data_IF_164417698122
#
_entry.id   IF_164417698122
#
_cell.length_a   1.000
_cell.length_b   1.000
_cell.length_c   1.000
_cell.angle_alpha   90.00
_cell.angle_beta   90.00
_cell.angle_gamma   90.00
#
_symmetry.space_group_name_H-M   'P 1'
#
loop_
_entity.id
_entity.type
_entity.pdbx_description
1 polymer ?
#
# COMPACT_ATOMS: atom_id res chain seq x y z
N UNK A 1 -23.46 12.88 -16.93
CA UNK A 1 -24.76 13.92 -17.58
C UNK A 1 -25.36 14.57 -16.26
N UNK A 2 -26.07 13.62 -15.55
CA UNK A 2 -26.84 13.13 -14.56
C UNK A 2 -26.46 14.04 -13.27
N UNK A 3 -25.19 14.09 -12.92
CA UNK A 3 -25.30 15.08 -11.64
C UNK A 3 -24.75 16.26 -11.73
N UNK A 4 -24.83 16.62 -13.06
CA UNK A 4 -24.37 18.53 -13.67
C UNK A 4 -26.18 18.91 -13.92
N UNK A 5 -26.72 17.88 -14.52
CA UNK A 5 -28.40 18.52 -14.42
C UNK A 5 -28.60 18.67 -12.95
N UNK A 6 -28.93 17.54 -11.92
CA UNK A 6 -29.55 17.84 -10.70
C UNK A 6 -28.62 19.00 -10.34
N UNK A 7 -27.02 19.09 -10.31
CA UNK A 7 -26.67 20.05 -9.53
C UNK A 7 -26.65 21.94 -9.93
N UNK A 8 -27.52 21.79 -11.49
CA UNK A 8 -28.32 23.08 -12.11
C UNK A 8 -29.53 22.89 -11.91
N UNK A 9 -30.53 21.68 -11.96
CA UNK A 9 -31.64 22.30 -11.91
C UNK A 9 -32.41 22.10 -10.57
N UNK A 10 -31.66 21.22 -9.42
CA UNK A 10 -32.32 20.75 -8.15
C UNK A 10 -31.50 21.90 -7.39
N UNK A 11 -30.18 21.89 -7.66
CA UNK A 11 -29.43 22.74 -6.33
C UNK A 11 -29.19 24.15 -6.58
N UNK A 12 -29.79 24.50 -7.47
CA UNK A 12 -29.88 25.64 -7.74
C UNK A 12 -28.76 26.48 -8.56
N UNK A 13 -27.17 25.50 -8.54
CA UNK A 13 -25.74 26.39 -9.37
C UNK A 13 -25.96 26.27 -10.97
N UNK A 14 -26.82 27.05 -11.35
CA UNK A 14 -27.37 27.07 -12.97
C UNK A 14 -26.22 27.74 -13.92
N UNK A 15 -25.14 28.81 -13.01
CA UNK A 15 -24.18 28.54 -13.26
C UNK A 15 -22.83 27.40 -13.77
N UNK A 16 -22.88 26.79 -13.20
CA UNK A 16 -22.01 25.48 -12.97
C UNK A 16 -22.20 24.53 -14.49
N UNK A 17 -21.08 24.01 -15.32
CA UNK A 17 -21.12 23.96 -16.25
C UNK A 17 -19.69 22.54 -16.43
N UNK A 18 -20.05 22.05 -18.27
CA UNK A 18 -18.73 21.71 -18.62
C UNK A 18 -17.66 22.38 -18.87
N UNK A 19 -16.15 21.98 -18.03
CA UNK A 19 -14.84 22.65 -17.87
C UNK A 19 -14.68 23.22 -19.80
N UNK A 20 -15.60 23.72 -20.31
CA UNK A 20 -15.07 23.50 -22.11
C UNK A 20 -13.57 24.19 -21.97
N UNK A 21 -12.83 23.84 -23.10
CA UNK A 21 -11.74 23.53 -23.22
C UNK A 21 -10.58 23.12 -22.60
N UNK A 22 -10.85 22.66 -21.65
CA UNK A 22 -9.53 21.91 -20.65
C UNK A 22 -9.51 20.64 -21.35
N UNK A 23 -10.17 19.58 -22.19
CA UNK A 23 -10.06 18.47 -22.27
C UNK A 23 -9.81 18.93 -23.53
N UNK A 24 -9.05 18.06 -24.20
CA UNK A 24 -8.56 18.20 -26.27
C UNK A 24 -9.86 17.04 -26.66
N UNK A 25 -10.51 17.17 -25.82
CA UNK A 25 -12.28 15.88 -26.62
C UNK A 25 -13.41 16.91 -27.16
N UNK A 26 -14.19 16.17 -28.32
CA UNK A 26 -15.12 17.31 -29.11
C UNK A 26 -16.67 17.80 -27.83
N UNK A 27 -16.62 16.91 -26.78
CA UNK A 27 -17.44 16.98 -25.91
C UNK A 27 -17.13 17.35 -24.48
N UNK A 28 -15.61 18.19 -23.95
CA UNK A 28 -15.22 18.70 -23.14
C UNK A 28 -15.45 18.03 -21.94
N UNK A 29 -15.16 16.29 -22.45
CA UNK A 29 -15.24 15.40 -21.21
C UNK A 29 -13.73 14.87 -21.01
N UNK A 30 -14.00 14.56 -19.97
CA UNK A 30 -12.00 14.03 -19.85
C UNK A 30 -11.81 12.76 -20.53
N UNK A 31 -10.65 12.68 -21.32
CA UNK A 31 -10.31 11.71 -22.11
C UNK A 31 -10.28 10.38 -21.57
N UNK A 32 -9.98 9.71 -20.45
CA UNK A 32 -10.70 8.56 -19.77
C UNK A 32 -11.27 9.35 -18.66
N UNK A 33 -12.53 8.20 -18.94
CA UNK A 33 -13.60 8.13 -17.02
C UNK A 33 -13.22 7.72 -15.77
N UNK A 34 -12.99 8.62 -14.98
CA UNK A 34 -12.64 7.85 -13.41
C UNK A 34 -13.51 7.18 -12.90
N UNK A 35 -13.09 5.59 -13.03
CA UNK A 35 -13.42 4.75 -12.73
C UNK A 35 -13.06 4.31 -11.08
N UNK A 36 -14.09 4.22 -10.12
CA UNK A 36 -13.65 4.29 -9.11
C UNK A 36 -13.84 2.77 -8.08
N UNK A 37 -14.56 1.99 -9.38
CA UNK A 37 -14.20 0.31 -8.67
C UNK A 37 -14.04 -0.47 -9.95
N UNK A 38 -13.32 -1.48 -10.25
CA UNK A 38 -13.12 -2.19 -10.99
C UNK A 38 -13.37 -3.36 -10.77
N UNK A 39 -12.77 -4.51 -11.92
CA UNK A 39 -12.86 -6.23 -11.99
C UNK A 39 -11.78 -5.94 -10.83
N UNK A 40 -11.57 -6.88 -10.00
CA UNK A 40 -10.75 -7.45 -8.90
C UNK A 40 -9.93 -8.79 -9.45
N UNK A 41 -8.51 -8.40 -9.33
CA UNK A 41 -8.04 -10.16 -9.23
C UNK A 41 -7.81 -10.87 -7.94
N UNK A 42 -7.54 -11.85 -8.32
CA UNK A 42 -7.83 -12.95 -7.19
C UNK A 42 -6.00 -13.34 -7.35
N UNK A 43 -5.15 -12.79 -6.22
CA UNK A 43 -3.65 -12.69 -6.52
C UNK A 43 -2.72 -14.08 -5.90
N UNK A 44 -2.23 -14.16 -6.03
CA UNK A 44 -1.47 -14.97 -5.68
C UNK A 44 -1.24 -14.53 -3.66
N UNK A 45 -1.42 -13.44 -3.75
CA UNK A 45 -2.16 -12.80 -2.15
C UNK A 45 -3.00 -12.21 -2.20
N UNK A 46 -3.44 -11.70 -1.17
CA UNK A 46 -5.36 -11.33 -0.63
C UNK A 46 -4.85 -10.51 0.45
N UNK A 47 -4.63 -8.65 0.26
CA UNK A 47 -4.45 -7.90 0.97
C UNK A 47 -5.82 -7.46 1.97
N UNK A 48 -5.57 -7.85 3.13
CA UNK A 48 -6.78 -7.91 3.81
C UNK A 48 -6.72 -6.63 5.19
N UNK A 49 -7.46 -6.11 5.43
CA UNK A 49 -7.85 -5.39 6.91
C UNK A 49 -6.71 -5.67 8.09
N UNK A 50 -6.67 -7.07 8.78
CA UNK A 50 -5.78 -7.11 9.33
C UNK A 50 -4.32 -7.24 9.34
N UNK A 51 -3.94 -7.67 8.19
CA UNK A 51 -2.57 -7.23 7.24
C UNK A 51 -2.48 -5.67 7.15
N UNK A 52 -3.12 -4.97 7.10
CA UNK A 52 -2.55 -3.16 7.58
C UNK A 52 -2.89 -3.11 8.90
N UNK A 53 -3.98 -3.27 9.93
CA UNK A 53 -4.00 -3.02 11.01
C UNK A 53 -2.73 -3.43 11.87
N UNK A 54 -2.19 -4.45 11.74
CA UNK A 54 -1.83 -5.37 12.54
C UNK A 54 -0.66 -6.54 11.77
N UNK A 55 0.23 -5.87 11.39
CA UNK A 55 1.13 -6.39 9.96
C UNK A 55 1.98 -7.29 10.51
N UNK A 56 2.37 -6.63 11.97
CA UNK A 56 3.55 -7.72 12.84
C UNK A 56 2.61 -9.01 13.58
N UNK A 57 1.77 -9.14 13.40
CA UNK A 57 0.57 -10.25 14.34
C UNK A 57 0.31 -11.45 12.88
N UNK A 58 0.41 -11.13 12.12
CA UNK A 58 -0.33 -11.59 10.75
C UNK A 58 0.86 -13.35 10.67
N UNK A 59 0.00 -14.43 10.53
CA UNK A 59 0.60 -15.52 9.89
C UNK A 59 1.62 -15.40 8.87
N UNK A 60 1.07 -14.86 7.58
CA UNK A 60 2.38 -14.14 6.64
C UNK A 60 2.54 -12.74 6.99
N UNK A 61 4.02 -12.58 6.88
CA UNK A 61 4.36 -11.88 7.03
C UNK A 61 4.12 -10.52 5.74
N UNK A 62 3.23 -10.25 5.20
CA UNK A 62 3.03 -9.47 4.29
C UNK A 62 3.54 -8.67 3.64
N UNK A 63 4.01 -7.82 4.69
CA UNK A 63 4.72 -6.28 4.62
C UNK A 63 5.94 -6.32 4.20
N UNK A 64 6.95 -7.59 4.18
CA UNK A 64 7.66 -7.98 3.87
C UNK A 64 8.35 -8.18 2.51
N UNK A 65 6.79 -8.16 1.59
CA UNK A 65 6.83 -8.09 0.28
C UNK A 65 6.33 -6.94 0.15
N UNK A 66 6.29 -5.61 0.16
CA UNK A 66 5.84 -4.25 0.18
C UNK A 66 6.06 -3.94 -1.11
N UNK A 67 5.51 -3.40 -1.93
CA UNK A 67 6.44 -2.66 -3.54
C UNK A 67 5.54 -1.09 -3.61
N UNK A 68 4.51 -0.75 -2.87
CA UNK A 68 4.40 0.34 -2.70
C UNK A 68 3.76 0.55 -1.32
N UNK A 69 3.25 2.20 -0.54
CA UNK A 69 2.87 2.52 0.19
C UNK A 69 1.42 3.45 0.15
N UNK A 70 0.29 3.50 1.47
CA UNK A 70 -0.32 4.28 1.44
C UNK A 70 -0.55 4.53 2.87
N UNK A 71 -1.21 5.52 3.32
CA UNK A 71 -1.72 6.77 4.98
C UNK A 71 -3.23 6.73 4.64
N UNK A 72 -3.90 6.83 3.83
CA UNK A 72 -5.19 6.83 3.65
C UNK A 72 -6.11 6.01 4.61
N UNK A 73 -7.32 6.66 5.28
CA UNK A 73 -8.34 5.81 5.92
C UNK A 73 -8.97 4.60 4.85
N UNK A 74 -9.80 3.69 5.59
CA UNK A 74 -10.36 2.79 4.96
C UNK A 74 -11.75 4.00 4.58
N UNK A 75 -12.01 4.30 3.18
CA UNK A 75 -13.39 5.28 3.00
C UNK A 75 -14.24 4.03 2.06
N UNK A 76 -15.41 4.12 2.81
CA UNK A 76 -16.34 3.39 1.99
C UNK A 76 -18.00 3.84 2.69
N UNK A 77 -18.63 3.94 1.78
CA UNK A 77 -19.89 4.50 1.95
C UNK A 77 -21.15 3.28 1.65
N UNK A 78 -22.08 3.35 2.89
CA UNK A 78 -23.28 2.25 2.90
C UNK A 78 -24.48 2.55 2.11
N UNK A 79 -24.60 3.93 1.30
CA UNK A 79 -26.03 4.55 0.96
C UNK A 79 -26.38 4.31 -0.01
N UNK A 80 -26.06 3.14 -0.82
CA UNK A 80 -26.63 2.26 -1.86
C UNK A 80 -27.38 1.20 -1.43
N UNK A 81 -26.86 0.70 -0.35
CA UNK A 81 -27.29 -1.14 0.00
C UNK A 81 -27.76 -1.11 1.67
N UNK A 82 -28.89 -1.17 1.40
CA UNK A 82 -28.88 -0.58 3.26
C UNK A 82 -28.82 -2.30 4.11
N UNK A 83 -29.45 -3.02 3.14
CA UNK A 83 -28.65 -4.69 3.45
C UNK A 83 -27.45 -4.96 3.61
N UNK A 84 -25.88 -4.18 3.59
CA UNK A 84 -24.98 -3.94 3.49
C UNK A 84 -24.46 -4.38 5.07
N UNK A 85 -23.83 -5.50 5.40
CA UNK A 85 -23.28 -5.98 6.63
C UNK A 85 -23.04 -4.31 7.28
N UNK A 86 -23.74 -3.87 8.51
CA UNK A 86 -22.63 -3.00 9.47
C UNK A 86 -21.30 -2.88 9.28
N UNK A 87 -21.00 -2.21 8.56
CA UNK A 87 -19.45 -1.72 9.16
C UNK A 87 -19.12 -0.31 9.77
N UNK A 88 -18.01 -1.07 11.09
CA UNK A 88 -17.77 0.06 11.76
C UNK A 88 -16.78 1.01 11.52
N UNK A 89 -17.29 1.84 10.57
CA UNK A 89 -16.10 2.50 9.50
C UNK A 89 -15.56 3.72 10.09
N UNK A 90 -15.83 4.31 11.79
CA UNK A 90 -15.66 5.10 12.33
C UNK A 90 -14.30 4.63 13.34
N UNK A 91 -14.26 3.09 13.03
CA UNK A 91 -13.37 2.26 14.60
C UNK A 91 -12.48 1.46 13.61
N UNK A 92 -12.23 1.31 11.99
CA UNK A 92 -11.31 0.76 11.26
C UNK A 92 -10.11 1.46 11.26
N UNK A 93 -9.51 1.26 12.22
CA UNK A 93 -8.26 2.25 12.48
C UNK A 93 -7.26 1.51 11.74
N UNK A 94 -6.71 1.59 10.50
CA UNK A 94 -5.40 1.62 9.62
C UNK A 94 -4.40 2.44 10.17
N UNK A 95 -3.03 1.98 10.68
CA UNK A 95 -2.04 2.62 10.10
C UNK A 95 -1.33 2.81 8.70
N UNK A 96 -0.55 3.74 8.37
CA UNK A 96 -0.11 3.49 7.44
C UNK A 96 0.35 2.36 6.65
N UNK A 97 0.34 1.68 5.73
CA UNK A 97 0.66 0.25 5.05
C UNK A 97 1.32 0.38 3.83
N UNK A 98 1.33 -1.00 3.26
CA UNK A 98 2.14 -1.41 2.31
C UNK A 98 1.18 -2.36 1.36
N UNK A 99 1.99 -2.35 -0.06
CA UNK A 99 0.64 -2.92 -1.13
C UNK A 99 1.57 -4.42 -1.41
N UNK A 100 1.92 -5.44 -0.72
CA UNK A 100 2.35 -6.73 -1.43
C UNK A 100 2.58 -6.94 -2.47
N UNK A 101 3.24 -7.24 -3.12
CA UNK A 101 3.62 -7.68 -4.71
C UNK A 101 2.97 -8.58 -5.12
N UNK A 102 2.62 -10.04 -4.80
CA UNK A 102 2.01 -11.10 -4.86
C UNK A 102 0.37 -10.46 -5.11
N UNK A 103 -0.12 -9.47 -4.45
CA UNK A 103 -1.19 -8.98 -4.72
C UNK A 103 -1.60 -8.05 -6.42
N UNK A 104 -0.92 -8.08 -6.99
CA UNK A 104 -0.02 -8.06 -8.76
C UNK A 104 -0.47 -9.26 -9.41
N UNK A 105 0.01 -9.97 -9.01
CA UNK A 105 0.38 -11.69 -9.81
C UNK A 105 -0.71 -12.48 -9.45
N UNK A 106 -1.49 -12.96 -10.79
CA UNK A 106 -2.51 -13.64 -10.74
C UNK A 106 -1.75 -15.18 -10.64
N UNK A 107 -2.67 -16.02 -9.70
CA UNK A 107 -2.19 -17.55 -10.02
C UNK A 107 -1.83 -18.77 -10.65
N UNK A 108 -2.82 -18.46 -11.81
CA UNK A 108 -2.54 -19.01 -12.98
C UNK A 108 -2.65 -18.81 -14.16
N UNK A 109 -2.33 -17.61 -14.65
CA UNK A 109 -1.96 -16.94 -16.27
C UNK A 109 -0.29 -16.56 -15.88
N UNK A 110 0.47 -16.61 -16.46
CA UNK A 110 1.32 -16.70 -16.78
C UNK A 110 1.71 -15.11 -17.46
N UNK A 111 2.95 -14.30 -17.41
CA UNK A 111 3.67 -12.91 -18.16
C UNK A 111 2.26 -11.86 -17.89
N UNK A 112 1.34 -12.15 -17.01
CA UNK A 112 0.51 -11.22 -16.56
C UNK A 112 0.27 -10.11 -15.08
N UNK A 113 0.28 -8.94 -15.28
CA UNK A 113 0.56 -8.33 -13.86
C UNK A 113 -0.52 -7.48 -14.21
N UNK A 114 -1.24 -7.34 -13.01
CA UNK A 114 -2.42 -6.47 -12.91
C UNK A 114 -1.96 -5.19 -12.17
N UNK A 115 -2.05 -3.95 -12.14
CA UNK A 115 -2.03 -2.82 -11.10
C UNK A 115 -2.97 -1.94 -10.94
N UNK A 116 -3.30 -0.92 -10.45
CA UNK A 116 -4.34 0.14 -10.37
C UNK A 116 -5.42 -0.45 -9.49
N UNK A 117 -6.66 -0.74 -9.32
CA UNK A 117 -7.66 -0.23 -8.66
C UNK A 117 -7.79 -2.17 -8.60
N UNK A 118 -7.51 -3.07 -9.98
CA UNK A 118 -8.11 -4.35 -10.02
C UNK A 118 -6.86 -5.00 -9.26
N UNK A 119 -5.73 -4.82 -8.13
CA UNK A 119 -5.23 -5.72 -7.31
C UNK A 119 -6.01 -6.43 -6.93
N UNK A 120 -5.54 -7.59 -5.95
CA UNK A 120 -5.98 -8.45 -5.05
C UNK A 120 -6.19 -7.96 -3.68
N UNK A 121 -7.04 -7.18 -3.44
CA UNK A 121 -7.50 -6.54 -1.65
C UNK A 121 -8.99 -7.03 -1.60
N UNK A 122 -9.49 -6.96 -0.77
CA UNK A 122 -11.03 -7.32 0.26
C UNK A 122 -11.62 -5.71 -0.57
N UNK A 123 -12.70 -6.02 -0.33
CA UNK A 123 -13.86 -5.13 -0.51
C UNK A 123 -13.10 -3.65 0.30
N UNK A 124 -13.10 -4.33 1.60
CA UNK A 124 -12.64 -2.95 2.83
C UNK A 124 -11.48 -2.40 2.12
N UNK A 125 -10.27 -3.11 1.87
CA UNK A 125 -9.38 -2.79 1.51
C UNK A 125 -8.86 -1.33 0.36
N UNK A 126 -10.20 -2.08 -0.44
CA UNK A 126 -9.70 -1.29 -1.79
C UNK A 126 -10.32 0.37 -1.25
N UNK A 127 -11.26 0.69 -0.28
CA UNK A 127 -11.24 1.71 0.46
C UNK A 127 -10.19 2.34 0.16
N UNK A 128 -9.10 2.23 0.47
CA UNK A 128 -8.24 3.03 0.92
C UNK A 128 -7.23 2.63 -0.38
N UNK A 129 -6.71 1.46 -0.68
CA UNK A 129 -5.40 1.50 -1.43
C UNK A 129 -6.35 2.10 -2.94
N UNK A 130 -7.06 2.45 -3.39
CA UNK A 130 -7.22 3.10 -4.29
C UNK A 130 -7.24 4.38 -4.89
N UNK A 131 -6.41 4.93 -4.10
CA UNK A 131 -6.20 6.85 -3.87
C UNK A 131 -5.16 6.60 -5.20
N UNK A 132 -4.94 7.90 -5.77
CA UNK A 132 -4.20 8.01 -6.81
C UNK A 132 -3.11 7.87 -6.48
N UNK A 133 -2.16 8.24 -5.38
CA UNK A 133 -0.86 8.06 -4.92
C UNK A 133 -0.65 6.95 -4.57
N UNK A 134 -1.32 5.98 -4.52
CA UNK A 134 -0.67 4.22 -4.59
C UNK A 134 -1.29 4.05 -5.45
N UNK A 135 -2.04 3.78 -6.07
CA UNK A 135 -2.09 3.46 -7.84
C UNK A 135 -0.58 4.07 -8.45
N UNK A 136 -0.19 5.11 -7.93
CA UNK A 136 0.69 5.80 -8.51
C UNK A 136 2.04 4.63 -8.38
N UNK A 137 2.29 4.64 -7.34
CA UNK A 137 3.29 3.64 -6.75
C UNK A 137 3.24 2.16 -7.22
N UNK A 138 1.67 1.44 -7.18
CA UNK A 138 1.71 -0.05 -7.85
C UNK A 138 2.14 0.87 -9.53
N UNK A 139 1.62 1.11 -10.00
CA UNK A 139 2.35 1.45 -11.26
C UNK A 139 3.73 0.62 -11.50
N UNK A 140 4.81 1.97 -10.73
CA UNK A 140 5.97 1.91 -10.54
C UNK A 140 6.41 1.04 -10.47
N UNK A 141 5.96 0.06 -9.20
CA UNK A 141 6.31 -1.43 -9.02
C UNK A 141 6.04 -2.08 -10.53
N UNK A 142 4.65 -2.43 -10.50
CA UNK A 142 4.63 -2.76 -11.95
C UNK A 142 5.24 -2.78 -12.92
N UNK A 143 5.95 -1.95 -13.25
CA UNK A 143 6.96 -1.62 -14.30
C UNK A 143 8.50 -2.25 -14.10
N UNK A 144 8.76 -1.92 -12.85
CA UNK A 144 9.87 -2.41 -12.19
C UNK A 144 10.13 -4.25 -12.03
N UNK A 145 8.73 -4.47 -11.67
CA UNK A 145 8.62 -5.93 -11.97
C UNK A 145 8.65 -6.61 -13.51
N UNK A 146 8.00 -6.39 -14.48
CA UNK A 146 7.93 -6.05 -15.56
C UNK A 146 9.31 -5.94 -16.31
N UNK A 147 10.10 -5.39 -16.21
CA UNK A 147 11.34 -5.01 -16.29
C UNK A 147 12.52 -6.23 -15.94
N UNK A 148 12.41 -6.64 -14.36
CA UNK A 148 13.31 -8.11 -13.66
C UNK A 148 12.50 -9.23 -14.64
N UNK A 149 11.02 -9.38 -15.57
CA UNK A 149 10.48 -10.33 -15.72
C UNK A 149 11.75 -10.68 -16.89
N UNK A 150 11.47 -9.60 -17.78
CA UNK A 150 12.89 -9.50 -19.24
C UNK A 150 14.11 -9.75 -18.85
N UNK A 151 14.23 -8.95 -18.23
CA UNK A 151 16.10 -9.07 -17.61
C UNK A 151 16.39 -10.60 -17.41
N UNK A 152 15.66 -11.09 -16.49
CA UNK A 152 15.77 -12.73 -15.58
C UNK A 152 15.23 -14.18 -16.75
N UNK A 153 14.75 -14.00 -17.87
CA UNK A 153 13.49 -14.56 -18.36
C UNK A 153 12.66 -15.31 -17.49
N UNK A 154 12.37 -14.69 -16.72
CA UNK A 154 11.03 -15.32 -15.51
C UNK A 154 9.68 -14.61 -15.67
N UNK A 155 8.69 -15.29 -15.28
CA UNK A 155 7.48 -14.98 -15.31
C UNK A 155 7.25 -14.02 -13.62
N UNK A 156 6.01 -13.15 -13.32
CA UNK A 156 6.50 -12.05 -12.38
C UNK A 156 6.56 -12.98 -11.30
N UNK A 157 5.72 -13.91 -11.17
CA UNK A 157 5.80 -15.15 -9.59
C UNK A 157 6.94 -15.78 -9.40
N UNK A 158 8.06 -15.57 -10.23
CA UNK A 158 9.38 -15.99 -9.96
C UNK A 158 10.23 -15.20 -9.94
N UNK A 159 10.15 -13.79 -10.44
CA UNK A 159 10.78 -12.96 -10.04
C UNK A 159 11.22 -12.54 -8.24
N UNK A 160 12.52 -11.98 -8.28
CA UNK A 160 12.68 -11.84 -6.78
C UNK A 160 12.27 -10.54 -6.23
N UNK A 161 11.54 -10.63 -5.61
CA UNK A 161 10.78 -9.71 -4.22
C UNK A 161 12.09 -8.41 -3.86
N UNK A 162 13.07 -9.36 -3.83
CA UNK A 162 14.08 -7.99 -3.50
C UNK A 162 14.68 -7.09 -3.87
N UNK A 163 14.95 -8.07 -5.88
CA UNK A 163 15.40 -6.94 -6.52
C UNK A 163 13.99 -6.04 -7.58
N UNK A 164 13.02 -6.16 -7.31
CA UNK A 164 11.67 -5.46 -7.57
C UNK A 164 11.93 -4.16 -6.34
N UNK A 165 11.92 -4.72 -5.01
CA UNK A 165 12.78 -3.74 -4.25
C UNK A 165 13.51 -2.92 -4.15
N UNK A 166 14.71 -3.23 -4.37
CA UNK A 166 16.17 -2.46 -5.22
C UNK A 166 15.59 -1.61 -6.01
N UNK A 167 14.99 -2.04 -6.76
CA UNK A 167 15.11 -0.65 -7.90
C UNK A 167 14.00 0.37 -7.69
N UNK A 168 12.84 -0.32 -6.20
CA UNK A 168 12.13 1.03 -5.97
C UNK A 168 13.20 1.71 -4.84
N UNK A 169 13.83 1.45 -4.47
CA UNK A 169 14.67 2.03 -3.76
C UNK A 169 15.48 3.35 -4.34
N UNK A 170 16.12 2.71 -5.30
CA UNK A 170 17.22 3.38 -6.10
C UNK A 170 16.42 4.25 -7.37
N UNK A 171 15.02 3.95 -7.19
CA UNK A 171 14.60 5.28 -7.63
C UNK A 171 13.36 6.16 -6.44
N UNK A 172 14.11 5.98 -5.26
CA UNK A 172 13.82 6.50 -4.07
C UNK A 172 12.22 6.74 -3.41
N UNK A 173 11.76 5.55 -4.10
CA UNK A 173 9.97 4.60 -3.51
C UNK A 173 10.22 4.31 -2.40
N UNK A 174 9.03 4.01 -1.31
CA UNK A 174 9.03 3.98 0.18
C UNK A 174 8.59 2.24 -0.15
N UNK A 175 9.22 1.19 0.21
CA UNK A 175 9.09 -0.22 0.68
C UNK A 175 7.82 0.16 2.11
N UNK A 176 8.42 0.80 2.77
CA UNK A 176 7.49 0.96 4.45
C UNK A 176 7.19 2.25 4.93
N UNK A 177 5.91 2.55 5.36
CA UNK A 177 5.10 3.92 5.22
C UNK A 177 5.96 4.58 6.51
N UNK A 178 7.13 4.89 6.16
CA UNK A 178 7.81 6.24 7.47
C UNK A 178 8.10 7.12 7.28
N UNK A 179 6.94 7.97 8.21
CA UNK A 179 6.69 9.74 7.58
C UNK A 179 8.23 10.08 7.99
N UNK A 180 8.94 10.16 8.75
CA UNK A 180 9.78 10.33 9.13
C UNK A 180 11.60 10.14 8.80
N UNK A 181 11.11 9.38 7.80
CA UNK A 181 12.60 9.09 6.74
C UNK A 181 12.15 9.62 5.67
N UNK A 182 12.59 10.60 4.54
CA UNK A 182 12.59 11.15 3.49
C UNK A 182 13.53 10.59 2.93
N UNK A 183 13.39 10.27 1.09
CA UNK A 183 13.99 9.65 0.37
C UNK A 183 15.09 10.13 0.76
N UNK A 184 15.62 11.28 0.83
CA UNK A 184 16.99 12.31 0.83
C UNK A 184 17.65 11.91 2.11
N UNK A 185 16.77 11.06 3.08
CA UNK A 185 17.76 10.29 4.14
C UNK A 185 19.13 10.21 3.98
N UNK A 186 20.16 9.85 4.33
CA UNK A 186 21.48 9.51 4.58
C UNK A 186 21.31 7.60 4.60
N UNK A 187 20.43 7.53 5.54
CA UNK A 187 20.48 5.64 5.74
C UNK A 187 18.58 5.51 5.20
N UNK A 188 18.16 6.24 4.38
CA UNK A 188 16.40 5.99 3.51
C UNK A 188 16.44 4.03 3.30
N UNK A 189 17.62 4.27 2.13
CA UNK A 189 17.40 2.54 2.26
C UNK A 189 17.89 1.61 2.92
N UNK A 190 18.60 1.99 3.99
CA UNK A 190 19.13 0.58 5.09
C UNK A 190 18.15 0.62 5.83
N UNK A 191 17.52 1.66 6.26
CA UNK A 191 15.82 1.59 7.22
C UNK A 191 15.12 1.18 6.52
N UNK A 192 14.36 1.44 5.02
CA UNK A 192 13.53 0.68 4.67
C UNK A 192 13.62 -1.06 4.57
N UNK A 193 14.76 -1.41 4.00
CA UNK A 193 15.25 -2.76 3.95
C UNK A 193 14.82 -3.07 5.21
N UNK A 194 15.38 -2.88 6.25
CA UNK A 194 15.27 -3.57 7.87
C UNK A 194 13.83 -3.37 8.09
N UNK A 195 13.27 -2.51 8.25
CA UNK A 195 11.91 -2.34 8.19
C UNK A 195 11.18 -3.46 7.32
N UNK A 196 10.92 -3.45 5.94
CA UNK A 196 10.70 -4.52 5.27
C UNK A 196 11.40 -6.26 5.62
N UNK A 197 12.10 -6.21 6.44
CA UNK A 197 12.69 -7.67 7.13
C UNK A 197 11.82 -7.28 8.60
N UNK A 198 10.75 -6.73 9.20
CA UNK A 198 10.59 -6.92 10.33
C UNK A 198 11.48 -6.94 11.59
N UNK A 199 12.77 -6.61 11.11
CA UNK A 199 13.79 -6.62 11.92
C UNK A 199 13.54 -5.22 13.38
N UNK A 200 13.64 -4.15 12.84
CA UNK A 200 12.99 -3.14 12.65
C UNK A 200 11.60 -2.68 12.78
N UNK A 201 10.49 -2.48 13.86
CA UNK A 201 9.51 -2.55 13.32
C UNK A 201 9.34 -1.01 12.95
N UNK A 202 8.40 -0.29 12.76
CA UNK A 202 7.87 0.95 12.37
C UNK A 202 6.62 1.07 13.28
N UNK A 203 6.08 2.07 13.94
CA UNK A 203 4.88 2.56 14.93
C UNK A 203 3.85 2.82 14.15
N UNK A 204 3.00 2.34 13.82
CA UNK A 204 1.52 3.13 13.50
C UNK A 204 0.73 3.80 14.37
N UNK A 205 -0.46 5.01 13.54
CA UNK A 205 -0.73 5.85 14.74
C UNK A 205 -1.59 5.88 13.68
N UNK A 206 -2.83 5.42 13.49
CA UNK A 206 -3.99 6.17 13.01
C UNK A 206 -4.74 7.38 14.02
N UNK A 207 -4.42 8.15 13.31
CA UNK A 207 -4.97 9.75 13.63
C UNK A 207 -6.02 10.29 12.66
N UNK A 208 -7.23 10.45 12.49
CA UNK A 208 -7.87 11.24 11.91
C UNK A 208 -8.39 10.13 10.21
N UNK A 209 -7.94 11.44 9.30
CA UNK A 209 -7.63 11.40 8.16
C UNK A 209 -6.24 10.88 7.54
N UNK A 210 -4.91 11.04 8.70
CA UNK A 210 -3.84 10.95 7.68
C UNK A 210 -3.14 9.62 8.59
N UNK A 211 -3.36 8.62 8.71
CA UNK A 211 -2.77 7.39 9.51
C UNK A 211 -1.22 7.63 9.22
N UNK A 212 -0.20 7.60 10.26
CA UNK A 212 1.19 7.42 9.77
C UNK A 212 1.93 5.94 10.38
N UNK A 213 2.77 6.10 9.92
CA UNK A 213 3.95 5.05 10.88
C UNK A 213 5.29 6.33 11.15
N UNK A 214 5.84 5.71 12.38
CA UNK A 214 7.06 6.42 12.73
C UNK A 214 7.81 5.16 12.79
N UNK A 215 9.42 5.51 12.78
CA UNK A 215 10.43 4.63 12.68
C UNK A 215 11.51 5.13 13.78
N UNK A 216 11.34 5.91 13.87
CA UNK A 216 12.50 7.56 14.77
C UNK A 216 13.91 6.80 14.46
N UNK A 217 14.22 7.63 13.46
CA UNK A 217 15.98 7.15 12.99
C UNK A 217 16.90 7.41 14.10
N UNK A 218 16.59 8.70 14.83
CA UNK A 218 17.46 9.41 15.70
C UNK A 218 17.02 8.82 17.25
N UNK A 219 16.45 7.74 17.57
CA UNK A 219 15.79 7.25 19.14
C UNK A 219 17.85 6.31 18.85
N UNK A 220 17.23 5.99 20.89
CA UNK A 220 18.36 5.01 21.01
C UNK A 220 17.76 3.87 20.97
N UNK A 221 18.06 2.96 19.47
CA UNK A 221 17.62 1.77 19.33
C UNK A 221 18.38 0.19 20.60
N UNK A 222 17.34 -0.15 21.65
CA UNK A 222 17.69 -1.27 22.56
C UNK A 222 17.68 -2.46 22.18
N UNK A 223 18.24 -3.21 22.63
CA UNK A 223 18.14 -4.45 22.21
C UNK A 223 16.46 -5.27 21.92
N UNK A 224 15.93 -4.68 22.92
CA UNK A 224 14.57 -5.30 22.80
C UNK A 224 13.27 -4.81 21.77
N UNK A 225 14.12 -4.00 21.07
CA UNK A 225 13.29 -3.12 19.85
C UNK A 225 13.47 -4.34 17.98
N UNK A 226 14.80 -4.91 18.79
CA UNK A 226 15.53 -6.20 17.64
C UNK A 226 14.94 -7.55 17.97
N UNK A 227 14.60 -7.73 19.36
CA UNK A 227 14.70 -8.82 19.90
C UNK A 227 13.41 -9.78 18.61
N UNK A 228 11.87 -8.93 18.90
CA UNK A 228 11.25 -9.30 18.17
C UNK A 228 11.08 -10.02 16.91
N UNK A 229 11.89 -8.68 16.08
CA UNK A 229 12.21 -9.16 14.88
C UNK A 229 13.31 -10.24 14.24
N UNK A 230 14.35 -10.52 15.00
CA UNK A 230 15.63 -11.25 15.38
C UNK A 230 15.38 -12.87 15.19
N UNK A 231 14.05 -12.99 16.27
CA UNK A 231 13.53 -14.73 16.59
C UNK A 231 13.15 -15.04 15.58
N UNK A 232 12.65 -14.44 14.11
CA UNK A 232 11.79 -15.05 13.01
C UNK A 232 13.29 -15.47 12.36
N UNK A 233 14.32 -15.19 12.41
CA UNK A 233 15.35 -15.50 11.37
C UNK A 233 16.34 -16.47 12.10
N UNK A 234 16.31 -16.28 13.00
CA UNK A 234 17.22 -17.20 14.68
C UNK A 234 16.53 -17.62 15.59
N UNK A 235 15.87 -18.69 15.39
CA UNK A 235 15.24 -19.74 16.52
C UNK A 235 16.47 -19.72 17.57
N UNK A 236 17.43 -19.81 17.77
CA UNK A 236 17.87 -19.96 19.05
C UNK A 236 18.02 -18.74 19.63
N UNK A 237 17.82 -18.07 19.33
CA UNK A 237 17.21 -16.50 20.08
C UNK A 237 15.55 -16.20 20.82
N UNK A 238 14.97 -17.45 21.04
CA UNK A 238 13.77 -17.62 21.51
C UNK A 238 14.12 -17.87 22.67
N UNK A 239 15.37 -18.26 23.39
CA UNK A 239 15.22 -18.80 24.95
C UNK A 239 16.18 -16.95 25.36
N UNK A 240 16.67 -16.26 24.59
CA UNK A 240 17.75 -15.28 25.15
C UNK A 240 16.84 -14.54 25.90
N UNK A 241 16.89 -13.91 26.73
CA UNK A 241 16.39 -12.94 27.98
C UNK A 241 17.54 -12.05 28.19
N UNK A 242 18.56 -11.82 27.40
CA UNK A 242 19.74 -10.83 27.68
C UNK A 242 18.95 -9.49 28.22
N UNK A 243 20.19 -8.73 29.26
CA UNK A 243 20.14 -7.43 29.31
C UNK A 243 20.04 -6.58 28.10
N UNK A 244 19.51 -5.49 27.91
CA UNK A 244 19.29 -4.26 26.95
C UNK A 244 20.55 -4.12 26.32
N UNK A 245 21.57 -4.08 27.00
CA UNK A 245 23.02 -3.78 26.78
C UNK A 245 23.35 -4.70 25.90
N UNK A 246 23.50 -5.07 24.99
CA UNK A 246 23.98 -5.67 23.77
C UNK A 246 23.75 -5.75 22.25
N UNK A 247 23.76 -4.09 21.96
CA UNK A 247 24.70 -4.39 20.21
C UNK A 247 25.46 -2.56 20.21
N UNK A 248 26.71 -2.94 20.15
CA UNK A 248 27.86 -1.80 19.82
C UNK A 248 28.70 -2.35 18.49
#
# INVERSE_FOLDING_TARGET
MRFLYYIQTEAGFENLGLAEGEYPTPDGLPMIPYHREARRLKGIVRLTSPYMSAPFEQEYPLYRTGIAVGDYPIDHHHKKNPEAPAIDFINIKIPSYNIPMGAMIPPQIEGLIVAEKSISVSNIVNGATRLQPVVLGIGQAAGALAAWCIQEDKPPAEVSVRAVQQALLDAGAYLMPYIDVAPDHPYFAAIQRIGATGILRGFGVSYQWANQTWFYPDSIAQTVDFLPGLRDFYPEMAAWSGPAELVT
#
